data_IF_306644570541
#
_entry.id   IF_306644570541
#
_cell.length_a   1.000
_cell.length_b   1.000
_cell.length_c   1.000
_cell.angle_alpha   90.00
_cell.angle_beta   90.00
_cell.angle_gamma   90.00
#
_symmetry.space_group_name_H-M   'P 1'
#
loop_
_entity.id
_entity.type
_entity.pdbx_description
1 polymer ?
#
# COMPACT_ATOMS: atom_id res chain seq x y z
N UNK A 1 -27.18 34.25 -2.75
CA UNK A 1 -28.53 34.26 -2.33
C UNK A 1 -29.04 32.78 -3.18
N UNK A 2 -29.40 31.74 -2.81
CA UNK A 2 -29.52 30.63 -3.32
C UNK A 2 -30.58 30.19 -4.52
N UNK A 3 -30.16 28.83 -4.89
CA UNK A 3 -31.03 28.11 -5.74
C UNK A 3 -29.80 26.96 -6.27
N UNK A 4 -30.09 25.67 -6.20
CA UNK A 4 -31.10 24.89 -5.91
C UNK A 4 -30.96 23.66 -4.83
N UNK A 5 -31.15 23.28 -3.77
CA UNK A 5 -30.42 21.54 -3.14
C UNK A 5 -31.85 20.93 -4.07
N UNK A 6 -31.87 19.90 -5.00
CA UNK A 6 -32.52 18.90 -5.13
C UNK A 6 -32.35 18.12 -5.58
N UNK A 7 -32.12 16.80 -4.50
CA UNK A 7 -32.50 14.68 -4.49
C UNK A 7 -31.31 14.48 -5.10
N UNK A 8 -30.85 13.91 -4.07
CA UNK A 8 -30.48 12.55 -4.27
C UNK A 8 -31.44 11.70 -3.24
N UNK A 9 -32.08 10.98 -3.78
CA UNK A 9 -33.02 9.55 -3.58
C UNK A 9 -32.36 8.26 -3.23
N UNK A 10 -31.13 7.98 -2.59
CA UNK A 10 -30.51 7.19 -2.13
C UNK A 10 -29.77 7.25 -0.65
N UNK A 11 -29.49 7.07 0.21
CA UNK A 11 -28.26 6.45 1.47
C UNK A 11 -27.35 5.86 1.10
N UNK A 12 -26.10 6.76 -0.11
CA UNK A 12 -25.06 6.05 -0.12
C UNK A 12 -24.22 7.39 0.38
N UNK A 13 -24.15 7.96 1.64
CA UNK A 13 -22.79 8.10 2.11
C UNK A 13 -22.22 7.59 1.95
N UNK A 14 -21.36 6.98 0.70
CA UNK A 14 -19.80 6.77 0.67
C UNK A 14 -18.80 8.34 0.28
N UNK A 15 -18.53 8.93 1.54
CA UNK A 15 -17.45 9.68 1.31
C UNK A 15 -16.47 8.49 0.43
N UNK A 16 -16.15 8.95 -1.03
CA UNK A 16 -15.28 8.23 -1.71
C UNK A 16 -13.85 9.10 -0.98
N UNK A 17 -13.25 7.56 -0.74
CA UNK A 17 -11.31 7.99 0.32
C UNK A 17 -10.62 8.74 -1.01
N UNK A 18 -11.04 8.46 -2.16
CA UNK A 18 -10.45 9.76 -3.33
C UNK A 18 -10.51 11.05 -3.45
N UNK A 19 -11.81 11.59 -2.28
CA UNK A 19 -12.20 13.04 -2.57
C UNK A 19 -10.88 13.72 -1.94
N UNK A 20 -9.77 13.50 -1.70
CA UNK A 20 -8.44 14.47 -1.19
C UNK A 20 -8.09 14.90 -2.25
N UNK A 21 -7.78 16.73 -1.67
CA UNK A 21 -6.98 16.94 -2.19
C UNK A 21 -5.39 17.62 -1.97
N UNK A 22 -5.11 16.69 -1.18
CA UNK A 22 -4.16 16.48 -0.04
C UNK A 22 -3.39 15.52 -0.84
N UNK A 23 -1.98 15.96 -1.13
CA UNK A 23 -0.92 14.34 -1.59
C UNK A 23 -1.74 13.10 -1.03
N UNK A 24 -1.35 12.03 -2.00
CA UNK A 24 -2.16 11.09 -2.07
C UNK A 24 -1.12 10.27 -0.48
N UNK A 25 -1.97 9.32 -0.27
CA UNK A 25 -1.16 8.96 1.32
C UNK A 25 -0.48 8.44 0.79
N UNK A 26 -0.46 7.59 -0.49
CA UNK A 26 0.94 6.54 -1.00
C UNK A 26 1.88 7.13 -0.91
N UNK A 27 2.00 8.59 -1.56
CA UNK A 27 3.19 9.51 -2.00
C UNK A 27 3.99 9.93 -0.76
N UNK A 28 3.51 10.04 0.38
CA UNK A 28 3.69 10.24 1.95
C UNK A 28 4.34 9.20 2.57
N UNK A 29 3.65 7.95 2.37
CA UNK A 29 4.68 6.43 2.94
C UNK A 29 5.74 6.67 2.10
N UNK A 30 5.92 7.04 0.67
CA UNK A 30 7.58 6.02 0.15
C UNK A 30 8.33 7.29 1.33
N UNK A 31 8.16 8.69 0.67
CA UNK A 31 8.87 9.72 1.58
C UNK A 31 8.64 9.94 2.89
N UNK A 32 8.18 9.34 3.77
CA UNK A 32 8.58 8.98 6.00
C UNK A 32 9.03 8.14 5.37
N UNK A 33 9.09 6.62 4.50
CA UNK A 33 9.86 5.69 4.78
C UNK A 33 11.36 5.77 4.49
N UNK A 34 11.79 6.85 3.80
CA UNK A 34 12.79 7.41 3.51
C UNK A 34 13.15 8.11 4.64
N UNK A 35 12.60 8.70 5.25
CA UNK A 35 13.32 9.67 6.33
C UNK A 35 13.51 8.81 7.54
N UNK A 36 12.97 7.62 7.75
CA UNK A 36 13.09 6.38 8.74
C UNK A 36 14.30 5.43 8.35
N UNK A 37 14.49 4.93 6.81
CA UNK A 37 15.24 4.27 6.47
C UNK A 37 16.35 4.43 5.65
N UNK A 38 17.68 5.00 6.10
CA UNK A 38 18.99 5.85 5.22
C UNK A 38 19.05 4.45 4.23
N UNK A 39 19.50 5.14 2.81
CA UNK A 39 19.82 4.40 2.09
C UNK A 39 18.90 3.94 1.69
N UNK A 40 17.42 4.02 1.47
CA UNK A 40 16.25 3.33 1.22
C UNK A 40 16.80 3.11 -0.73
N UNK A 41 16.89 2.10 -1.53
CA UNK A 41 17.10 1.80 -2.70
C UNK A 41 15.49 0.87 -3.07
N UNK A 42 15.43 -0.09 -2.34
CA UNK A 42 14.46 -0.82 -2.55
C UNK A 42 13.28 -1.12 -1.46
N UNK A 43 11.62 -1.15 -1.83
CA UNK A 43 10.76 -1.43 -1.50
C UNK A 43 9.80 -2.33 -1.82
N UNK A 44 9.43 -3.26 -1.16
CA UNK A 44 8.23 -4.01 -1.42
C UNK A 44 7.32 -3.55 -1.22
N UNK A 45 6.09 -3.69 -2.22
CA UNK A 45 4.78 -3.21 -1.78
C UNK A 45 3.87 -4.47 -1.77
N UNK A 46 3.24 -5.26 -0.65
CA UNK A 46 2.38 -6.11 -0.54
C UNK A 46 0.91 -5.40 -1.14
N UNK A 47 0.39 -6.36 -2.15
CA UNK A 47 -0.82 -6.21 -2.66
C UNK A 47 -1.99 -7.00 -3.10
N UNK A 48 -2.75 -6.80 -3.16
CA UNK A 48 -4.13 -7.91 -3.93
C UNK A 48 -4.42 -7.33 -5.18
N UNK A 49 -3.88 -7.91 -6.33
CA UNK A 49 -4.33 -7.61 -7.38
C UNK A 49 -5.28 -7.84 -8.05
N UNK A 50 -6.54 -8.60 -7.54
CA UNK A 50 -7.70 -8.47 -7.95
C UNK A 50 -9.00 -7.67 -7.37
N UNK A 51 -7.87 -6.65 -6.21
CA UNK A 51 -8.48 -5.07 -5.88
C UNK A 51 -8.44 -4.26 -6.36
N UNK A 52 -9.06 -3.25 -7.52
CA UNK A 52 -8.54 -2.13 -8.70
C UNK A 52 -8.49 -0.99 -7.72
N UNK A 53 -9.04 -0.89 -6.55
CA UNK A 53 -8.67 0.32 -5.80
C UNK A 53 -6.92 0.31 -5.06
N UNK A 54 -6.19 -0.71 -4.73
CA UNK A 54 -4.94 -1.37 -4.23
C UNK A 54 -4.34 -1.70 -5.79
N UNK A 55 -4.56 -1.71 -6.68
CA UNK A 55 -3.74 -1.61 -7.90
C UNK A 55 -3.70 -0.07 -8.11
N UNK A 56 -4.45 0.64 -8.00
CA UNK A 56 -4.49 2.37 -8.42
C UNK A 56 -3.24 2.83 -7.62
N UNK A 57 -3.20 2.75 -6.21
CA UNK A 57 -2.79 2.49 -4.93
C UNK A 57 -0.85 1.81 -5.14
N UNK A 58 -0.80 1.10 -5.55
CA UNK A 58 0.55 0.39 -6.18
C UNK A 58 1.10 1.31 -7.41
N UNK A 59 0.40 1.54 -7.83
CA UNK A 59 0.62 2.40 -9.52
C UNK A 59 1.50 3.98 -8.69
N UNK A 60 1.12 4.20 -7.42
CA UNK A 60 1.18 5.58 -7.11
C UNK A 60 2.33 5.39 -6.30
N UNK A 61 2.21 4.39 -5.63
CA UNK A 61 3.52 4.16 -5.14
C UNK A 61 4.98 3.75 -5.50
N UNK A 62 4.66 2.91 -6.70
CA UNK A 62 5.77 3.09 -8.07
C UNK A 62 5.95 4.58 -8.19
N UNK A 63 4.97 5.16 -8.52
CA UNK A 63 5.39 6.59 -9.65
C UNK A 63 6.42 7.23 -8.76
N UNK A 64 5.79 7.07 -6.84
CA UNK A 64 6.37 7.95 -5.80
C UNK A 64 8.42 7.37 -6.03
N UNK A 65 8.16 6.02 -5.77
CA UNK A 65 9.45 5.37 -5.54
C UNK A 65 10.46 5.65 -6.92
N UNK A 66 9.92 5.64 -7.70
CA UNK A 66 10.70 5.52 -9.11
C UNK A 66 11.31 7.38 -9.15
N UNK A 67 10.26 8.70 -8.46
CA UNK A 67 10.90 9.65 -8.41
C UNK A 67 11.89 10.26 -7.57
N UNK A 68 12.33 9.22 -6.28
CA UNK A 68 13.42 9.39 -5.65
C UNK A 68 14.45 8.39 -5.83
N UNK A 69 14.32 7.97 -6.58
CA UNK A 69 15.30 6.74 -6.92
C UNK A 69 15.14 5.53 -6.52
N UNK A 70 13.89 4.91 -5.57
CA UNK A 70 13.39 3.78 -5.24
C UNK A 70 13.09 2.89 -6.07
N UNK A 71 13.40 1.74 -6.36
CA UNK A 71 12.84 0.42 -6.85
C UNK A 71 11.58 -0.20 -6.13
N UNK A 72 10.71 -0.15 -6.48
CA UNK A 72 9.64 -0.22 -5.69
C UNK A 72 8.97 -1.68 -6.46
N UNK A 73 8.78 -2.90 -5.84
CA UNK A 73 8.72 -4.12 -6.04
C UNK A 73 7.19 -4.77 -5.99
N UNK A 74 6.42 -4.91 -6.72
CA UNK A 74 5.20 -5.43 -6.34
C UNK A 74 5.28 -7.32 -6.05
N UNK A 75 4.68 -7.21 -4.95
CA UNK A 75 4.28 -8.90 -3.96
C UNK A 75 2.85 -9.06 -4.11
N UNK A 76 2.37 -9.99 -5.33
CA UNK A 76 0.61 -10.41 -4.76
C UNK A 76 0.88 -11.19 -3.74
N UNK A 77 -0.33 -11.15 -3.06
CA UNK A 77 -0.98 -11.68 -1.84
C UNK A 77 -2.46 -11.78 -2.31
N UNK A 78 -2.92 -13.02 -2.60
CA UNK A 78 -4.54 -13.41 -2.99
C UNK A 78 -4.69 -13.93 -1.49
N UNK A 79 -4.19 -14.20 -0.39
CA UNK A 79 -4.31 -15.15 0.82
C UNK A 79 -3.65 -14.99 1.92
N UNK A 80 -4.15 -14.73 3.00
CA UNK A 80 -3.09 -15.17 4.41
C UNK A 80 -2.04 -16.06 4.22
N UNK A 81 -2.28 -17.40 3.73
CA UNK A 81 -1.67 -18.43 3.18
C UNK A 81 -0.23 -18.00 2.43
N UNK A 82 -0.41 -16.93 1.45
CA UNK A 82 0.46 -16.66 0.49
C UNK A 82 1.97 -16.04 1.10
N UNK A 83 1.45 -15.51 2.49
CA UNK A 83 2.31 -14.65 3.73
C UNK A 83 3.89 -15.24 3.72
N UNK A 84 3.79 -16.31 4.05
CA UNK A 84 4.73 -17.02 4.04
C UNK A 84 5.62 -17.21 3.16
N UNK A 85 5.22 -17.64 2.00
CA UNK A 85 5.76 -17.76 0.16
C UNK A 85 5.70 -16.67 0.19
N UNK A 86 5.56 -15.51 0.38
CA UNK A 86 5.87 -13.93 -0.23
C UNK A 86 7.29 -13.72 0.58
N UNK A 87 7.65 -13.91 1.43
CA UNK A 87 8.59 -13.24 2.56
C UNK A 87 9.84 -14.38 2.18
N UNK A 88 9.96 -15.09 1.18
CA UNK A 88 10.40 -16.46 0.58
C UNK A 88 10.79 -15.80 -0.52
N UNK A 89 10.08 -14.77 -1.47
CA UNK A 89 10.65 -14.45 -2.81
C UNK A 89 12.21 -13.33 -2.73
N UNK A 90 12.80 -13.34 -3.69
CA UNK A 90 13.36 -12.22 -3.51
C UNK A 90 13.44 -10.98 -3.35
N UNK A 91 11.94 -10.84 -4.39
CA UNK A 91 11.29 -9.19 -3.77
C UNK A 91 11.18 -8.95 -2.64
N UNK A 92 11.03 -9.99 -1.41
CA UNK A 92 10.91 -9.24 0.21
C UNK A 92 12.49 -9.22 0.54
N UNK A 93 12.81 -10.41 0.11
CA UNK A 93 14.66 -10.78 0.92
C UNK A 93 15.08 -9.72 0.46
N UNK A 94 15.47 -9.08 -1.03
CA UNK A 94 15.89 -7.88 -1.34
C UNK A 94 15.40 -6.63 -0.91
N UNK A 95 14.76 -6.26 -0.57
CA UNK A 95 13.72 -5.18 0.17
C UNK A 95 14.14 -4.45 1.37
N UNK A 96 14.15 -3.40 1.57
CA UNK A 96 15.05 -2.79 2.75
C UNK A 96 13.49 -2.51 3.58
N UNK A 97 12.91 -2.22 2.97
CA UNK A 97 11.14 -1.57 3.82
C UNK A 97 10.04 -2.73 2.59
N UNK A 98 8.87 -2.14 3.73
CA UNK A 98 8.16 -2.89 2.74
C UNK A 98 6.91 -2.35 3.44
N UNK A 99 5.62 -1.78 2.43
CA UNK A 99 4.42 -1.10 2.70
C UNK A 99 2.99 -2.43 2.21
N UNK A 100 2.33 -1.97 3.22
CA UNK A 100 0.86 -3.20 3.31
C UNK A 100 0.01 -2.74 2.99
N UNK A 101 -0.57 -3.13 1.44
CA UNK A 101 -1.79 -2.03 0.99
C UNK A 101 -2.58 -3.52 1.20
N UNK A 102 -2.23 -4.54 0.97
CA UNK A 102 -3.26 -6.13 1.46
C UNK A 102 -3.82 -6.13 2.64
N UNK A 103 -4.63 -5.03 3.32
CA UNK A 103 -4.99 -4.56 4.66
C UNK A 103 -6.17 -5.78 4.71
N UNK A 104 -7.27 -5.93 4.08
CA UNK A 104 -8.00 -6.59 4.49
C UNK A 104 -7.72 -8.05 4.46
N UNK A 105 -6.60 -8.67 3.55
CA UNK A 105 -6.07 -10.12 3.86
C UNK A 105 -5.30 -10.41 4.73
N UNK A 106 -4.46 -9.62 5.03
CA UNK A 106 -3.10 -9.64 6.04
C UNK A 106 -3.74 -9.15 7.52
N UNK A 107 -5.27 -8.40 7.74
CA UNK A 107 -5.49 -7.84 9.03
C UNK A 107 -5.55 -9.50 10.33
N UNK A 108 -6.01 -10.20 10.00
CA UNK A 108 -6.39 -11.64 10.72
C UNK A 108 -5.34 -12.13 10.84
N UNK A 109 -4.18 -12.23 10.15
CA UNK A 109 -2.57 -12.45 10.67
C UNK A 109 -1.53 -11.26 10.59
N UNK A 110 -1.63 -10.44 11.05
CA UNK A 110 -1.43 -9.06 11.05
C UNK A 110 0.01 -9.55 12.09
N UNK A 111 -0.02 -10.16 13.24
CA UNK A 111 1.06 -10.72 14.26
C UNK A 111 1.96 -11.60 13.20
N UNK A 112 1.68 -12.37 12.81
CA UNK A 112 2.48 -13.13 11.89
C UNK A 112 3.14 -12.45 10.66
N UNK A 113 2.83 -11.40 10.20
CA UNK A 113 2.98 -10.37 9.09
C UNK A 113 4.31 -9.72 10.14
N UNK A 114 3.65 -9.37 11.30
CA UNK A 114 5.14 -8.54 11.89
C UNK A 114 6.05 -9.47 12.52
N UNK A 115 5.81 -10.70 12.55
CA UNK A 115 6.95 -11.47 13.04
C UNK A 115 8.06 -11.73 12.21
N UNK A 116 7.48 -11.94 10.69
CA UNK A 116 8.00 -12.23 9.56
C UNK A 116 8.90 -11.26 9.55
N UNK A 117 8.51 -9.60 9.83
CA UNK A 117 8.95 -8.89 9.36
C UNK A 117 10.47 -8.27 10.40
N UNK A 118 10.19 -8.46 11.43
CA UNK A 118 11.40 -8.81 12.37
C UNK A 118 12.58 -9.39 12.71
N UNK A 119 12.03 -10.76 11.32
CA UNK A 119 12.70 -11.90 11.26
C UNK A 119 13.86 -11.54 10.24
N UNK A 120 13.53 -10.76 9.84
CA UNK A 120 14.20 -10.22 8.36
C UNK A 120 15.31 -9.14 9.11
N UNK A 121 16.87 -9.12 9.07
CA UNK A 121 17.86 -8.68 9.92
C UNK A 121 18.84 -7.97 8.74
#
# INVERSE_FOLDING_TARGET
LVASLARPGSNLTAIPNSVSTAPSTETKQVDLLREVVPHLERLAVLVEIDNPALVANWNEHRATAESVDVQAVEVDLRSADDLEAAFQTPAVIQAQAFINDANPILLPVRTRLAELALRKK
#
